data_IF_735689299837
#
_entry.id   IF_735689299837
#
_cell.length_a   1.000
_cell.length_b   1.000
_cell.length_c   1.000
_cell.angle_alpha   90.00
_cell.angle_beta   90.00
_cell.angle_gamma   90.00
#
_symmetry.space_group_name_H-M   'P 1'
#
loop_
_entity.id
_entity.type
_entity.pdbx_description
1 polymer ?
#
# COMPACT_ATOMS: atom_id res chain seq x y z
N UNK A 1 -7.25 -13.73 -14.01
CA UNK A 1 -8.18 -12.57 -13.88
C UNK A 1 -7.13 -11.29 -13.55
N UNK A 2 -7.13 -10.34 -14.45
CA UNK A 2 -6.01 -8.91 -13.81
C UNK A 2 -6.37 -8.45 -12.78
N UNK A 3 -6.36 -8.94 -11.50
CA UNK A 3 -7.11 -8.50 -10.44
C UNK A 3 -5.76 -7.89 -9.05
N UNK A 4 -5.46 -6.79 -8.83
CA UNK A 4 -4.68 -5.96 -8.25
C UNK A 4 -5.00 -6.32 -6.85
N UNK A 5 -4.51 -5.86 -5.50
CA UNK A 5 -4.80 -5.50 -4.34
C UNK A 5 -4.03 -4.70 -4.50
N UNK A 6 -4.03 -2.75 -4.10
CA UNK A 6 -4.50 -1.83 -3.40
C UNK A 6 -3.86 -1.48 -1.73
N UNK A 7 -3.21 -1.26 -1.38
CA UNK A 7 -3.38 -1.58 0.46
C UNK A 7 -2.87 0.49 1.12
N UNK A 8 -3.55 0.69 1.88
CA UNK A 8 -3.41 1.69 2.74
C UNK A 8 -3.96 2.01 4.04
N UNK A 9 -3.50 3.05 4.77
CA UNK A 9 -4.84 3.45 6.16
C UNK A 9 -5.70 4.23 6.38
N UNK A 10 -6.21 4.61 4.58
CA UNK A 10 -6.76 5.58 5.10
C UNK A 10 -7.53 5.98 3.56
N UNK A 11 -8.78 6.59 3.41
CA UNK A 11 -8.97 7.46 1.72
C UNK A 11 -9.91 8.73 1.97
N UNK A 12 -9.02 9.06 3.52
CA UNK A 12 -9.23 10.87 3.67
C UNK A 12 -8.81 11.99 2.35
N UNK A 13 -8.62 13.06 2.36
CA UNK A 13 -8.13 13.97 2.18
C UNK A 13 -6.93 13.85 2.30
N UNK A 14 -5.40 13.79 1.15
CA UNK A 14 -4.34 13.83 0.94
C UNK A 14 -3.86 13.54 0.06
N UNK A 15 -2.94 13.42 -0.33
CA UNK A 15 -1.14 13.03 -1.60
C UNK A 15 -1.38 11.90 -1.27
N UNK A 16 -1.40 11.30 -0.15
CA UNK A 16 -1.66 9.52 -0.58
C UNK A 16 -2.74 9.18 -1.36
N UNK A 17 -3.56 9.42 -0.74
CA UNK A 17 -5.10 9.17 -1.06
C UNK A 17 -5.60 9.28 -2.67
N UNK A 18 -5.05 10.97 -2.86
CA UNK A 18 -4.98 10.84 -4.16
C UNK A 18 -3.95 9.93 -5.46
N UNK A 19 -2.94 10.10 -4.82
CA UNK A 19 -2.19 8.22 -5.37
C UNK A 19 -2.53 7.40 -5.76
N UNK A 20 -3.78 7.17 -4.74
CA UNK A 20 -4.25 5.40 -4.59
C UNK A 20 -5.60 5.83 -5.36
N UNK A 21 -5.97 6.84 -5.82
CA UNK A 21 -6.90 7.50 -6.84
C UNK A 21 -6.50 7.10 -8.33
N UNK A 22 -5.33 7.89 -8.25
CA UNK A 22 -4.65 7.34 -9.47
C UNK A 22 -4.48 5.84 -10.26
N UNK A 23 -3.87 5.75 -9.24
CA UNK A 23 -3.30 4.44 -9.55
C UNK A 23 -5.04 3.27 -9.76
N UNK A 24 -5.73 3.23 -8.99
CA UNK A 24 -7.33 3.04 -9.40
C UNK A 24 -7.54 3.25 -10.55
N UNK A 25 -7.15 4.45 -10.84
CA UNK A 25 -8.43 4.83 -12.71
C UNK A 25 -7.36 4.35 -13.41
N UNK A 26 -5.85 4.52 -12.97
CA UNK A 26 -4.54 3.79 -14.38
C UNK A 26 -5.15 2.18 -14.48
N UNK A 27 -5.26 2.04 -13.22
CA UNK A 27 -5.89 0.00 -13.33
C UNK A 27 -6.97 0.07 -14.07
N UNK A 28 -7.82 0.54 -14.20
CA UNK A 28 -9.16 0.29 -14.82
C UNK A 28 -9.32 1.02 -16.09
N UNK A 29 -8.55 1.56 -16.52
CA UNK A 29 -8.45 2.24 -18.03
C UNK A 29 -7.33 1.39 -18.54
N UNK A 30 -6.66 0.32 -18.20
CA UNK A 30 -5.87 -1.05 -18.25
C UNK A 30 -6.46 -1.84 -18.33
N UNK A 31 -7.58 -1.97 -17.92
CA UNK A 31 -8.24 -3.48 -17.95
C UNK A 31 -7.34 -4.67 -16.68
N UNK A 32 -7.15 -3.72 -15.59
CA UNK A 32 -6.81 -4.09 -14.34
C UNK A 32 -7.88 -4.34 -13.24
N UNK A 33 -8.38 -4.63 -12.57
CA UNK A 33 -9.19 -4.50 -11.55
C UNK A 33 -8.73 -5.00 -10.03
N UNK A 34 -8.98 -3.45 -9.59
CA UNK A 34 -8.45 -2.98 -8.58
C UNK A 34 -9.44 -3.41 -6.96
N UNK A 35 -8.63 -4.16 -6.00
CA UNK A 35 -8.85 -3.99 -4.84
C UNK A 35 -8.68 -3.11 -3.92
N UNK A 36 -9.29 -2.51 -3.35
CA UNK A 36 -8.93 -1.73 -2.34
C UNK A 36 -9.06 -1.58 -0.59
N UNK A 37 -7.60 -2.35 0.00
CA UNK A 37 -7.96 -2.89 1.25
C UNK A 37 -7.54 -1.74 1.96
N UNK A 38 -7.95 -1.11 2.76
CA UNK A 38 -8.44 -0.03 3.89
C UNK A 38 -7.77 -0.73 5.24
N UNK A 39 -6.51 -0.31 5.76
CA UNK A 39 -6.15 -0.94 7.43
C UNK A 39 -6.45 -0.01 8.09
N UNK A 40 -6.88 -0.91 9.89
CA UNK A 40 -6.94 0.00 10.60
C UNK A 40 -8.08 0.46 11.25
N UNK A 41 -9.42 0.77 9.62
CA UNK A 41 -9.99 1.49 9.63
C UNK A 41 -11.69 0.33 9.31
N UNK A 42 -12.41 0.60 9.63
CA UNK A 42 -14.10 0.78 9.51
C UNK A 42 -15.12 1.57 9.59
N UNK A 43 -14.33 2.82 9.30
CA UNK A 43 -15.01 3.99 9.09
C UNK A 43 -15.41 4.59 7.17
N UNK A 44 -16.29 5.11 7.26
CA UNK A 44 -16.52 5.09 5.68
C UNK A 44 -15.85 6.54 5.80
N UNK A 45 -14.83 7.17 4.44
CA UNK A 45 -13.90 7.98 4.28
C UNK A 45 -14.44 8.91 2.83
N UNK A 46 -13.71 9.90 2.89
CA UNK A 46 -14.18 10.92 1.71
C UNK A 46 -14.40 10.39 -0.34
N UNK A 47 -13.09 9.23 0.02
CA UNK A 47 -13.07 8.79 -1.47
C UNK A 47 -13.76 7.15 -1.69
N UNK A 48 -14.69 6.89 -0.68
CA UNK A 48 -15.18 5.32 -0.59
C UNK A 48 -16.47 6.02 -1.46
N UNK A 49 -16.85 6.74 -1.78
CA UNK A 49 -17.74 6.88 -2.54
C UNK A 49 -17.57 7.18 -3.62
N UNK A 50 -16.47 7.92 -4.25
CA UNK A 50 -16.26 8.18 -5.44
C UNK A 50 -15.68 6.62 -6.09
N UNK A 51 -14.95 5.59 -5.03
CA UNK A 51 -14.35 4.45 -5.78
C UNK A 51 -15.44 3.44 -6.45
N UNK A 52 -16.68 3.61 -5.09
CA UNK A 52 -17.83 2.74 -5.35
C UNK A 52 -18.29 3.16 -6.09
N UNK A 53 -18.72 4.41 -6.48
CA UNK A 53 -19.66 4.45 -7.64
C UNK A 53 -18.90 4.20 -9.32
N UNK A 54 -17.81 3.95 -8.97
CA UNK A 54 -16.95 3.14 -10.44
C UNK A 54 -16.68 1.52 -10.29
N UNK A 55 -17.37 1.23 -9.27
CA UNK A 55 -17.39 -0.62 -8.81
C UNK A 55 -16.21 -0.97 -8.44
N UNK A 56 -15.47 -0.02 -7.97
CA UNK A 56 -14.11 -0.45 -7.26
C UNK A 56 -14.75 -1.43 -5.79
N UNK A 57 -13.89 -2.25 -5.60
CA UNK A 57 -14.35 -3.00 -4.75
C UNK A 57 -13.03 -2.07 -3.21
N UNK A 58 -13.75 -1.59 -2.35
CA UNK A 58 -13.49 -1.39 -0.90
C UNK A 58 -12.92 -1.91 -0.21
N UNK A 59 -12.50 -2.58 0.82
CA UNK A 59 -12.56 -3.19 1.96
C UNK A 59 -11.85 -2.60 3.04
N UNK A 60 -12.81 -2.46 4.16
CA UNK A 60 -12.08 -1.77 5.71
C UNK A 60 -12.12 -3.02 6.54
N UNK A 61 -10.61 -3.23 7.01
CA UNK A 61 -10.45 -4.04 8.41
C UNK A 61 -9.29 -3.95 8.97
N UNK A 62 -8.78 -4.14 9.89
CA UNK A 62 -8.34 -4.75 11.21
C UNK A 62 -7.30 -6.06 10.43
N UNK A 63 -6.06 -5.42 10.33
CA UNK A 63 -5.07 -6.74 10.01
C UNK A 63 -4.57 -7.06 11.53
N UNK A 64 -4.52 -6.17 12.37
CA UNK A 64 -3.91 -6.45 13.77
C UNK A 64 -4.95 -7.18 14.78
N UNK A 65 -4.43 -7.90 15.72
CA UNK A 65 -5.48 -8.42 16.97
C UNK A 65 -6.26 -7.34 17.39
N UNK A 66 -7.63 -8.02 16.93
CA UNK A 66 -8.93 -7.31 17.82
C UNK A 66 -8.70 -7.70 19.28
N UNK A 67 -8.06 -7.17 20.10
CA UNK A 67 -7.69 -7.32 21.53
C UNK A 67 -9.20 -7.29 22.29
N UNK A 68 -10.52 -6.78 22.13
CA UNK A 68 -11.98 -6.57 22.26
C UNK A 68 -12.79 -7.41 21.66
N UNK A 69 -13.64 -8.01 22.62
CA UNK A 69 -15.01 -9.46 22.26
C UNK A 69 -15.78 -8.61 21.46
N UNK A 70 -16.16 -6.96 21.59
CA UNK A 70 -17.50 -6.21 21.52
C UNK A 70 -17.98 -6.15 20.10
N UNK A 71 -17.30 -7.03 18.76
CA UNK A 71 -17.25 -7.19 17.81
C UNK A 71 -17.41 -7.96 17.16
N UNK A 72 -17.97 -9.54 17.26
CA UNK A 72 -17.43 -10.34 16.39
C UNK A 72 -17.75 -10.49 15.18
N UNK A 73 -18.21 -10.01 14.49
CA UNK A 73 -18.13 -9.92 13.02
C UNK A 73 -17.53 -9.03 12.34
N UNK A 74 -16.97 -8.26 13.06
CA UNK A 74 -15.56 -7.40 12.71
C UNK A 74 -14.01 -8.06 12.77
N UNK A 75 -14.31 -9.19 13.77
CA UNK A 75 -13.42 -9.90 14.51
C UNK A 75 -13.22 -10.80 13.33
N UNK A 76 -14.43 -11.83 12.68
CA UNK A 76 -13.97 -12.86 11.85
C UNK A 76 -13.92 -12.53 10.18
N UNK A 77 -13.93 -11.15 10.01
CA UNK A 77 -13.89 -10.33 8.86
C UNK A 77 -12.21 -10.48 8.61
N UNK A 78 -12.11 -9.64 10.01
CA UNK A 78 -10.53 -9.61 10.05
C UNK A 78 -9.39 -10.81 10.41
N UNK A 79 -9.42 -11.49 10.85
CA UNK A 79 -9.17 -12.73 10.55
C UNK A 79 -9.35 -13.41 9.57
N UNK A 80 -10.79 -13.34 8.61
CA UNK A 80 -10.54 -13.90 7.29
C UNK A 80 -9.57 -13.28 6.43
N UNK A 81 -9.58 -12.04 6.48
CA UNK A 81 -8.82 -11.44 5.76
C UNK A 81 -7.20 -11.37 5.58
N UNK A 82 -6.61 -11.95 7.41
CA UNK A 82 -5.71 -11.82 7.97
C UNK A 82 -4.85 -13.44 6.87
N UNK A 83 -5.74 -14.34 6.83
CA UNK A 83 -5.60 -15.54 6.67
C UNK A 83 -5.90 -15.87 4.94
N UNK A 84 -6.99 -15.12 4.00
CA UNK A 84 -6.72 -14.66 3.00
C UNK A 84 -5.36 -13.67 2.50
N UNK A 85 -5.09 -12.73 2.94
CA UNK A 85 -3.92 -12.18 2.97
C UNK A 85 -2.37 -13.38 2.88
N UNK A 86 -2.45 -13.86 4.01
CA UNK A 86 -1.17 -14.83 4.17
C UNK A 86 -1.16 -15.69 2.88
N UNK A 87 -2.59 -16.55 3.08
CA UNK A 87 -1.95 -17.93 2.24
C UNK A 87 -2.87 -18.05 0.83
N UNK A 88 -3.39 -16.57 0.22
CA UNK A 88 -4.33 -16.85 -1.13
C UNK A 88 -4.19 -15.62 -1.87
N UNK A 89 -3.18 -14.68 -1.32
CA UNK A 89 -2.67 -13.46 -2.22
C UNK A 89 -2.29 -13.55 -3.10
N UNK A 90 -1.23 -14.71 -3.59
CA UNK A 90 -1.10 -14.94 -4.65
C UNK A 90 -1.80 -15.95 -5.62
N UNK A 91 -2.71 -16.25 -5.31
CA UNK A 91 -3.77 -17.03 -5.94
C UNK A 91 -4.51 -15.61 -6.60
N UNK A 92 -4.72 -15.01 -5.99
CA UNK A 92 -6.21 -14.08 -5.67
C UNK A 92 -6.14 -12.61 -6.90
N UNK A 93 -4.60 -12.34 -6.40
CA UNK A 93 -3.94 -11.13 -7.20
C UNK A 93 -2.64 -10.89 -7.88
N UNK A 94 -2.18 -10.57 -8.94
CA UNK A 94 -1.11 -10.10 -10.01
C UNK A 94 -0.49 -10.15 -9.17
N UNK A 95 -0.64 -8.78 -8.14
CA UNK A 95 0.31 -7.77 -7.88
C UNK A 95 -0.13 -7.25 -6.36
N UNK A 96 0.21 -7.03 -5.42
CA UNK A 96 0.00 -6.21 -4.34
C UNK A 96 0.76 -4.94 -4.33
N UNK A 97 0.27 -3.70 -3.96
CA UNK A 97 0.55 -2.20 -4.06
C UNK A 97 0.41 -1.80 -2.95
N UNK A 98 1.25 -1.14 -1.58
CA UNK A 98 1.57 -0.93 -0.69
C UNK A 98 1.36 1.04 -0.80
N UNK A 99 0.51 1.62 -0.28
CA UNK A 99 1.00 2.83 -0.51
C UNK A 99 1.82 3.82 0.93
N UNK A 100 3.11 4.18 0.97
CA UNK A 100 3.12 4.83 1.84
C UNK A 100 4.41 3.54 2.84
N UNK A 101 5.28 3.64 3.11
CA UNK A 101 6.26 2.84 3.77
C UNK A 101 5.76 2.20 5.69
N UNK A 102 4.79 3.13 5.84
CA UNK A 102 4.20 3.20 7.29
C UNK A 102 3.09 1.76 6.87
N UNK A 103 2.97 1.88 6.21
CA UNK A 103 1.89 0.70 5.83
C UNK A 103 2.46 -0.35 5.19
N UNK A 104 3.66 -0.49 4.49
CA UNK A 104 4.45 -1.47 4.20
C UNK A 104 5.08 -2.15 5.42
N UNK A 105 5.48 -1.82 6.56
CA UNK A 105 5.57 -2.06 7.64
C UNK A 105 4.89 -2.41 8.36
N UNK A 106 3.63 -2.30 8.40
CA UNK A 106 2.63 -2.89 9.17
C UNK A 106 1.67 -4.36 8.29
N UNK A 107 2.40 -4.59 7.25
CA UNK A 107 2.10 -5.59 6.29
C UNK A 107 2.52 -6.63 5.62
N UNK A 108 4.21 -5.88 6.08
CA UNK A 108 5.29 -6.80 5.06
C UNK A 108 5.52 -8.26 5.69
N UNK A 109 5.18 -8.82 6.49
CA UNK A 109 4.96 -10.55 7.16
C UNK A 109 3.78 -10.78 6.84
N UNK A 110 2.20 -10.08 6.47
CA UNK A 110 1.40 -10.58 6.82
C UNK A 110 0.78 -11.33 5.08
N UNK A 111 1.69 -10.50 4.48
CA UNK A 111 1.47 -10.46 2.52
C UNK A 111 2.46 -10.93 2.06
N UNK A 112 2.33 -12.14 2.33
CA UNK A 112 3.86 -12.56 1.51
C UNK A 112 3.29 -13.19 -0.45
N UNK A 113 4.12 -12.14 -0.92
CA UNK A 113 3.82 -12.00 -2.45
C UNK A 113 5.11 -12.16 -3.37
N UNK A 114 4.98 -12.82 -4.41
CA UNK A 114 5.92 -13.14 -5.27
C UNK A 114 6.50 -11.41 -6.09
N UNK A 115 4.81 -10.56 -6.42
CA UNK A 115 4.94 -9.39 -6.92
C UNK A 115 4.36 -8.18 -6.04
N UNK A 116 5.44 -7.19 -5.05
CA UNK A 116 4.82 -6.77 -4.32
C UNK A 116 5.60 -5.16 -4.43
N UNK A 117 5.02 -3.97 -4.96
CA UNK A 117 5.14 -2.88 -5.23
C UNK A 117 4.92 -2.17 -3.91
N UNK A 118 6.11 -1.04 -3.16
CA UNK A 118 5.84 -0.53 -2.15
C UNK A 118 6.15 1.19 -2.59
N UNK A 119 4.90 1.97 -2.73
CA UNK A 119 5.20 2.86 -2.68
C UNK A 119 5.58 3.86 -1.82
N UNK A 120 6.84 4.27 -1.84
CA UNK A 120 7.45 5.24 -0.74
C UNK A 120 6.79 6.85 -1.55
N UNK A 121 6.04 8.05 -0.35
CA UNK A 121 5.14 8.61 -0.53
C UNK A 121 5.64 9.59 0.46
N UNK A 122 6.73 9.16 1.13
CA UNK A 122 7.37 10.08 2.43
C UNK A 122 8.70 10.60 2.40
N UNK A 123 9.00 11.56 2.54
CA UNK A 123 10.44 12.42 2.36
C UNK A 123 10.87 12.49 3.88
N UNK A 124 12.24 12.18 4.36
CA UNK A 124 12.83 12.02 5.41
C UNK A 124 12.59 13.03 6.40
N UNK A 125 12.80 14.37 5.87
CA UNK A 125 12.43 15.63 6.72
C UNK A 125 11.39 15.68 7.45
N UNK A 126 10.16 14.56 7.28
CA UNK A 126 9.32 14.58 7.53
C UNK A 126 8.83 13.78 9.30
N UNK A 127 10.41 13.15 9.47
CA UNK A 127 10.55 12.75 10.64
C UNK A 127 11.51 13.55 11.52
N UNK A 128 11.36 13.00 13.12
CA UNK A 128 12.27 14.43 13.87
C UNK A 128 13.61 14.08 13.92
N UNK A 129 14.04 13.26 13.73
CA UNK A 129 15.60 12.89 13.47
C UNK A 129 16.14 12.59 11.83
N UNK A 130 15.23 13.45 11.23
CA UNK A 130 15.50 13.00 9.71
C UNK A 130 16.08 11.71 9.32
N UNK A 131 15.06 10.62 9.52
CA UNK A 131 15.98 9.23 9.05
C UNK A 131 14.47 8.46 9.26
N UNK A 132 14.11 7.86 8.27
CA UNK A 132 13.07 6.47 8.36
C UNK A 132 13.17 5.70 9.64
N UNK A 133 12.07 5.55 10.15
CA UNK A 133 12.28 4.61 11.59
C UNK A 133 11.38 3.36 10.78
N UNK A 134 12.44 2.46 9.75
CA UNK A 134 11.40 1.44 9.07
C UNK A 134 12.97 0.54 9.44
N UNK A 135 12.43 -1.08 9.65
CA UNK A 135 13.52 -2.18 9.64
C UNK A 135 13.79 -2.59 7.88
N UNK A 136 15.49 -2.83 8.39
CA UNK A 136 16.06 -3.09 6.75
C UNK A 136 15.31 -4.58 6.33
N UNK A 137 14.96 -5.30 6.96
CA UNK A 137 14.34 -6.48 6.61
C UNK A 137 12.97 -6.39 5.13
N UNK A 138 12.42 -5.13 5.31
CA UNK A 138 11.46 -4.55 4.40
C UNK A 138 11.98 -4.00 3.12
N UNK A 139 13.27 -3.88 2.82
CA UNK A 139 14.12 -3.66 1.93
C UNK A 139 15.11 -4.85 0.99
N UNK A 140 15.37 -5.81 1.57
CA UNK A 140 15.72 -7.10 1.62
C UNK A 140 15.47 -8.44 0.78
N UNK A 141 13.98 -7.69 0.43
CA UNK A 141 13.31 -8.77 -1.03
C UNK A 141 13.77 -8.84 -2.01
N UNK A 142 15.00 -8.69 -3.41
CA UNK A 142 14.86 -8.94 -4.49
C UNK A 142 13.61 -9.04 -5.60
N UNK A 143 12.79 -9.51 -4.90
CA UNK A 143 11.39 -9.68 -5.53
C UNK A 143 10.46 -8.44 -5.71
N UNK A 144 10.68 -7.30 -4.53
CA UNK A 144 10.20 -6.35 -3.89
C UNK A 144 10.27 -5.04 -4.97
N UNK A 145 9.69 -4.12 -5.18
CA UNK A 145 10.23 -2.91 -6.11
C UNK A 145 9.21 -1.78 -4.93
N UNK A 146 10.19 -1.36 -4.92
CA UNK A 146 10.14 0.15 -4.12
C UNK A 146 10.04 1.21 -5.17
N UNK A 147 8.95 1.92 -5.32
CA UNK A 147 8.16 3.02 -6.21
C UNK A 147 8.69 4.21 -5.14
N UNK A 148 9.72 4.99 -5.62
CA UNK A 148 9.84 6.41 -5.31
C UNK A 148 8.97 7.59 -5.75
N UNK A 149 8.40 8.27 -5.71
CA UNK A 149 7.56 9.39 -6.53
C UNK A 149 8.73 10.65 -6.91
N UNK A 150 10.12 10.61 -6.74
CA UNK A 150 11.16 11.74 -6.69
C UNK A 150 12.52 10.95 -6.38
N UNK A 151 13.47 11.85 -7.05
CA UNK A 151 15.01 11.48 -6.56
C UNK A 151 15.68 11.45 -5.49
N UNK A 152 14.73 12.81 -4.52
CA UNK A 152 15.15 12.83 -3.49
C UNK A 152 14.68 11.86 -2.43
N UNK A 153 13.32 11.07 -2.48
CA UNK A 153 13.25 9.75 -2.08
C UNK A 153 14.46 8.59 -1.99
N UNK A 154 14.33 8.10 -3.17
CA UNK A 154 15.45 7.39 -3.53
C UNK A 154 16.82 7.40 -2.78
N UNK A 155 16.93 8.85 -3.08
CA UNK A 155 18.89 9.35 -2.21
C UNK A 155 18.56 8.86 -0.62
N UNK A 156 17.72 9.25 -0.41
CA UNK A 156 17.58 9.33 1.27
C UNK A 156 17.62 7.75 1.61
N UNK A 157 16.34 7.47 1.10
CA UNK A 157 16.38 5.92 1.27
C UNK A 157 17.47 4.64 1.01
N UNK A 158 18.33 5.47 -0.11
CA UNK A 158 19.81 4.68 -0.40
C UNK A 158 21.01 4.98 0.81
N UNK A 159 21.02 6.46 0.95
CA UNK A 159 21.84 6.79 2.13
C UNK A 159 21.70 5.95 3.37
N UNK A 160 20.34 6.03 3.78
CA UNK A 160 20.11 5.22 5.32
C UNK A 160 20.56 3.77 5.22
N UNK A 161 19.80 3.32 4.39
CA UNK A 161 19.78 1.65 4.16
C UNK A 161 20.53 1.02 3.51
N UNK A 162 21.34 1.81 2.71
CA UNK A 162 22.59 0.76 1.78
C UNK A 162 22.77 -0.03 1.25
N UNK A 163 23.29 -1.15 2.12
CA UNK A 163 23.16 -2.83 1.56
C UNK A 163 22.39 -3.23 1.77
N UNK A 164 21.58 -2.93 2.62
CA UNK A 164 20.13 -3.51 3.14
C UNK A 164 18.90 -3.70 1.73
N UNK A 165 19.72 -2.82 0.91
CA UNK A 165 17.92 -2.51 -0.31
C UNK A 165 18.71 -3.42 -1.24
N UNK A 166 18.03 -4.56 -0.80
CA UNK A 166 18.15 -5.34 -2.33
C UNK A 166 16.77 -5.76 -3.19
N UNK A 167 15.73 -4.95 -2.78
CA UNK A 167 14.46 -4.62 -3.94
C UNK A 167 15.11 -3.62 -5.00
N UNK A 168 13.88 -4.06 -6.01
CA UNK A 168 14.20 -3.12 -6.76
C UNK A 168 13.73 -2.07 -7.07
N UNK A 169 14.77 -0.44 -6.88
CA UNK A 169 14.05 0.65 -6.39
C UNK A 169 13.57 0.91 -8.19
N UNK A 170 12.47 2.12 -8.28
CA UNK A 170 11.81 2.47 -9.73
C UNK A 170 11.88 3.80 -8.85
N UNK A 171 11.73 4.90 -10.26
CA UNK A 171 11.76 6.03 -9.79
C UNK A 171 10.21 5.77 -10.88
N UNK A 172 8.88 6.65 -10.31
CA UNK A 172 7.61 6.74 -10.92
C UNK A 172 7.80 8.47 -10.37
N UNK A 173 7.17 9.05 -12.07
CA UNK A 173 7.27 10.31 -11.90
C UNK A 173 5.59 10.79 -11.55
N UNK A 174 5.39 10.88 -10.25
CA UNK A 174 4.07 11.21 -10.29
C UNK A 174 3.76 12.74 -10.97
N UNK A 175 2.16 12.65 -11.28
CA UNK A 175 2.02 13.45 -12.30
C UNK A 175 2.03 13.92 -13.63
N UNK A 176 1.58 13.31 -14.60
CA UNK A 176 1.70 13.62 -15.76
C UNK A 176 1.73 15.27 -15.82
N UNK A 177 2.53 15.99 -16.44
CA UNK A 177 2.12 17.85 -16.50
C UNK A 177 1.23 17.66 -17.39
N UNK A 178 0.32 18.17 -16.62
CA UNK A 178 -0.95 18.84 -17.30
C UNK A 178 -0.75 19.97 -18.16
N UNK A 179 -0.69 19.98 -19.73
CA UNK A 179 -0.48 20.99 -20.47
C UNK A 179 -0.91 22.09 -19.91
N UNK A 180 0.60 23.16 -19.29
CA UNK A 180 -0.05 24.62 -19.47
C UNK A 180 -0.12 25.09 -20.14
#
# INVERSE_FOLDING_TARGET
MNNILIISNRLGIGGAEKLLLELVFFAQKNNINPTVLILDSYEHEHYDGILKAKGVKVVRTRINTIKHFRAPVKMIRSAWWAVKLKYLAAKYYKSIHTIGLYNVDKVFNTVPHPHRFFWNVNNAIQYPNREYAYQQELFGDSNDTIININKYQETELRQQYKDAIKAKMVLAKLFINAPG
#
